data_IF_688536437547
#
_entry.id   IF_688536437547
#
_cell.length_a   1.000
_cell.length_b   1.000
_cell.length_c   1.000
_cell.angle_alpha   90.00
_cell.angle_beta   90.00
_cell.angle_gamma   90.00
#
_symmetry.space_group_name_H-M   'P 1'
#
loop_
_entity.id
_entity.type
_entity.pdbx_description
1 polymer ?
#
# COMPACT_ATOMS: atom_id res chain seq x y z
N UNK A 1 3.27 6.15 2.28
CA UNK A 1 2.16 6.99 2.52
C UNK A 1 1.95 8.30 1.86
N UNK A 2 3.04 8.94 1.91
CA UNK A 2 3.21 10.36 1.67
C UNK A 2 2.99 10.41 -0.17
N UNK A 3 4.17 9.65 -0.44
CA UNK A 3 3.95 9.28 -2.01
C UNK A 3 2.41 8.80 -2.70
N UNK A 4 1.63 7.82 -1.87
CA UNK A 4 0.64 7.32 -2.13
C UNK A 4 -0.50 8.15 -2.00
N UNK A 5 -0.17 9.13 -1.24
CA UNK A 5 -1.60 10.22 -1.46
C UNK A 5 -1.30 11.51 -2.15
N UNK A 6 0.13 11.67 -2.11
CA UNK A 6 0.38 12.33 -3.48
C UNK A 6 -0.19 11.90 -5.13
N UNK A 7 -0.22 10.71 -5.51
CA UNK A 7 -0.31 10.05 -6.35
C UNK A 7 -2.35 10.15 -6.50
N UNK A 8 -2.42 9.98 -5.41
CA UNK A 8 -4.30 9.60 -5.18
C UNK A 8 -4.71 11.19 -5.48
N UNK A 9 -3.97 11.95 -5.27
CA UNK A 9 -3.89 13.58 -5.45
C UNK A 9 -3.96 13.42 -7.10
N UNK A 10 -2.76 13.58 -7.93
CA UNK A 10 -3.25 13.30 -9.24
C UNK A 10 -3.96 12.74 -10.10
N UNK A 11 -4.28 11.63 -9.64
CA UNK A 11 -5.54 10.88 -9.96
C UNK A 11 -6.73 11.56 -10.34
N UNK A 12 -7.17 12.05 -8.87
CA UNK A 12 -8.67 13.16 -8.42
C UNK A 12 -8.68 14.00 -9.50
N UNK A 13 -7.49 14.57 -9.99
CA UNK A 13 -7.39 16.06 -10.87
C UNK A 13 -7.50 15.41 -12.50
N UNK A 14 -7.75 14.66 -12.39
CA UNK A 14 -7.78 14.26 -14.24
C UNK A 14 -8.96 14.00 -14.42
N UNK A 15 -9.94 14.02 -13.30
CA UNK A 15 -11.57 14.70 -13.47
C UNK A 15 -12.07 13.49 -14.71
N UNK A 16 -11.69 12.06 -14.41
CA UNK A 16 -11.78 11.23 -14.98
C UNK A 16 -12.55 9.67 -14.22
N UNK A 17 -13.58 9.08 -14.78
CA UNK A 17 -13.89 8.13 -13.85
C UNK A 17 -12.51 6.87 -13.42
N UNK A 18 -11.80 6.49 -13.86
CA UNK A 18 -10.32 6.28 -13.58
C UNK A 18 -10.07 6.52 -12.57
N UNK A 19 -9.56 7.79 -12.89
CA UNK A 19 -8.97 8.47 -11.66
C UNK A 19 -9.57 8.46 -10.06
N UNK A 20 -11.24 8.69 -10.11
CA UNK A 20 -12.17 8.45 -9.16
C UNK A 20 -11.89 7.43 -8.92
N UNK A 21 -12.07 6.24 -9.17
CA UNK A 21 -12.33 4.82 -9.33
C UNK A 21 -11.35 3.93 -8.57
N UNK A 22 -10.18 4.90 -9.02
CA UNK A 22 -8.45 4.53 -8.40
C UNK A 22 -7.99 5.08 -6.70
N UNK A 23 -8.71 6.13 -7.06
CA UNK A 23 -8.42 7.04 -5.27
C UNK A 23 -9.68 5.97 -4.54
N UNK A 24 -10.56 5.45 -5.15
CA UNK A 24 -11.27 5.11 -3.71
C UNK A 24 -10.57 3.67 -3.59
N UNK A 25 -10.56 2.61 -4.88
CA UNK A 25 -9.49 1.55 -4.14
C UNK A 25 -8.52 2.23 -3.66
N UNK A 26 -7.68 2.77 -3.93
CA UNK A 26 -6.13 3.29 -3.24
C UNK A 26 -6.18 3.74 -2.15
N UNK A 27 -7.67 4.20 -1.71
CA UNK A 27 -7.72 4.84 -0.46
C UNK A 27 -8.13 3.83 0.47
N UNK A 28 -8.42 2.65 0.37
CA UNK A 28 -9.08 1.82 0.98
C UNK A 28 -7.38 0.58 1.08
N UNK A 29 -7.25 0.47 0.08
CA UNK A 29 -5.85 -0.68 0.33
C UNK A 29 -4.70 0.42 1.12
N UNK A 30 -4.52 1.58 0.64
CA UNK A 30 -3.78 2.19 1.61
C UNK A 30 -3.45 1.63 3.29
N UNK A 31 -4.85 2.31 3.21
CA UNK A 31 -5.57 2.02 4.73
C UNK A 31 -4.91 0.76 5.18
N UNK A 32 -5.42 -0.12 4.56
CA UNK A 32 -5.15 -1.74 4.79
C UNK A 32 -4.18 -2.18 5.06
N UNK A 33 -2.68 -1.68 4.49
CA UNK A 33 -1.10 -1.93 4.08
C UNK A 33 -0.38 -0.83 5.47
N UNK A 34 -1.28 0.49 5.50
CA UNK A 34 -0.77 0.93 7.11
C UNK A 34 -0.76 0.80 8.11
N UNK A 35 -2.06 -0.02 8.32
CA UNK A 35 -2.45 -0.60 9.41
C UNK A 35 -1.75 -1.76 9.85
N UNK A 36 -1.09 -2.51 8.51
CA UNK A 36 -0.12 -3.33 8.67
C UNK A 36 0.74 -3.58 8.47
N UNK A 37 1.89 -1.91 8.08
CA UNK A 37 2.82 -2.05 8.71
C UNK A 37 2.83 -1.46 9.72
N UNK A 38 2.34 -0.48 9.88
CA UNK A 38 2.61 0.36 11.49
C UNK A 38 2.04 -0.79 12.61
N UNK A 39 1.58 -2.19 12.20
CA UNK A 39 1.28 -3.44 13.45
C UNK A 39 2.91 -3.91 13.29
N UNK A 40 3.03 -4.46 12.46
CA UNK A 40 4.39 -5.14 12.14
C UNK A 40 5.86 -4.37 13.10
N UNK A 41 5.41 -2.63 12.65
CA UNK A 41 6.22 -2.00 13.55
C UNK A 41 6.44 -2.10 15.42
N UNK A 42 4.87 -2.35 15.54
CA UNK A 42 4.72 -2.21 16.98
C UNK A 42 5.23 -3.50 17.57
N UNK A 43 4.70 -4.69 16.59
CA UNK A 43 5.66 -5.97 17.32
C UNK A 43 7.06 -5.86 17.25
N UNK A 44 7.68 -5.50 16.80
CA UNK A 44 8.80 -5.09 16.28
C UNK A 44 9.51 -3.95 17.66
N UNK A 45 8.73 -3.25 17.47
CA UNK A 45 9.45 -2.57 18.84
C UNK A 45 9.14 -2.62 19.87
N UNK A 46 8.12 -3.05 20.66
CA UNK A 46 7.39 -3.58 21.52
C UNK A 46 8.24 -4.85 22.27
N UNK A 47 9.15 -5.80 21.69
CA UNK A 47 9.66 -6.89 22.17
C UNK A 47 11.09 -6.49 21.80
N UNK A 48 12.00 -5.80 20.72
CA UNK A 48 13.29 -5.46 20.98
C UNK A 48 13.48 -3.66 21.82
N UNK A 49 12.54 -2.78 21.85
CA UNK A 49 12.34 -1.73 22.60
C UNK A 49 13.24 -0.68 21.56
N UNK A 50 13.54 -1.02 19.80
CA UNK A 50 14.17 0.12 19.23
C UNK A 50 13.17 0.14 17.75
N UNK A 51 13.43 1.37 17.28
CA UNK A 51 12.75 1.30 15.87
C UNK A 51 13.86 2.07 15.23
N UNK A 52 15.48 1.80 15.49
CA UNK A 52 16.32 1.87 14.46
C UNK A 52 16.67 0.96 13.62
N UNK A 53 16.46 0.83 12.44
CA UNK A 53 16.22 0.51 11.15
C UNK A 53 18.49 -0.52 11.13
N UNK A 54 19.20 0.34 11.58
CA UNK A 54 20.52 0.01 11.79
C UNK A 54 20.66 -0.74 13.44
N UNK A 55 20.18 -1.50 13.99
CA UNK A 55 20.24 -2.17 15.44
C UNK A 55 19.53 -3.48 15.03
N UNK A 56 18.79 -4.00 13.73
CA UNK A 56 17.74 -4.77 13.36
C UNK A 56 18.38 -5.47 12.17
N UNK A 57 18.14 -6.93 11.99
CA UNK A 57 18.74 -7.60 10.72
C UNK A 57 18.18 -8.92 11.20
N UNK A 58 18.08 -9.74 10.02
CA UNK A 58 18.23 -11.00 10.28
C UNK A 58 17.22 -12.08 10.66
N UNK A 59 15.60 -11.13 10.92
CA UNK A 59 15.00 -11.80 11.82
C UNK A 59 13.94 -12.53 11.23
N UNK A 60 14.12 -12.86 10.14
CA UNK A 60 12.87 -13.76 9.07
C UNK A 60 13.82 -15.59 9.69
N UNK A 61 14.87 -15.23 10.31
CA UNK A 61 15.72 -16.89 11.03
C UNK A 61 15.09 -16.90 12.38
N UNK A 62 14.60 -16.37 12.71
CA UNK A 62 14.00 -16.30 14.52
C UNK A 62 12.48 -16.31 14.49
N UNK A 63 11.95 -15.24 13.32
CA UNK A 63 10.42 -14.93 13.42
C UNK A 63 9.98 -14.97 11.81
N UNK A 64 9.71 -16.24 11.16
CA UNK A 64 9.71 -16.61 10.08
C UNK A 64 8.27 -16.30 9.46
N UNK A 65 7.15 -16.68 10.84
CA UNK A 65 5.98 -16.04 9.91
C UNK A 65 5.65 -14.61 10.51
N UNK A 66 6.51 -13.75 11.01
CA UNK A 66 6.33 -12.41 10.66
C UNK A 66 7.07 -12.05 10.01
N UNK A 67 8.01 -12.73 9.09
CA UNK A 67 8.84 -12.23 8.17
C UNK A 67 7.93 -12.46 6.73
N UNK A 68 7.24 -13.34 6.66
CA UNK A 68 6.42 -13.49 5.59
C UNK A 68 5.04 -12.71 5.52
N UNK A 69 4.15 -12.65 7.15
CA UNK A 69 2.95 -11.50 6.83
C UNK A 69 3.38 -10.06 6.06
N UNK A 70 4.29 -10.06 7.08
CA UNK A 70 5.02 -8.28 6.52
C UNK A 70 5.57 -8.28 5.04
N UNK A 71 6.06 -9.74 4.54
CA UNK A 71 6.59 -9.56 2.99
C UNK A 71 5.40 -8.91 2.06
N UNK A 72 4.12 -9.80 2.80
CA UNK A 72 2.94 -9.19 1.72
C UNK A 72 2.60 -8.26 2.07
N UNK A 73 2.97 -7.85 3.33
CA UNK A 73 1.84 -6.05 3.28
C UNK A 73 2.85 -5.10 2.72
N UNK A 74 4.25 -5.32 2.44
CA UNK A 74 5.11 -4.96 1.55
C UNK A 74 4.78 -5.00 0.40
N UNK A 75 4.61 -6.48 0.52
CA UNK A 75 4.29 -6.29 -1.29
C UNK A 75 3.00 -5.89 -1.77
N UNK A 76 1.91 -5.50 -1.05
CA UNK A 76 0.89 -5.00 -0.85
C UNK A 76 0.83 -3.37 -1.16
N UNK A 77 1.93 -2.81 -0.18
CA UNK A 77 2.53 -1.14 -0.19
C UNK A 77 2.95 -1.06 -1.85
N UNK A 78 4.19 -1.69 -1.73
CA UNK A 78 4.49 -1.41 -3.19
C UNK A 78 3.95 -1.71 -4.76
N UNK A 79 2.26 -1.86 -4.59
CA UNK A 79 1.86 -2.51 -5.73
C UNK A 79 2.33 -3.19 -6.55
N UNK A 80 2.54 -4.78 -6.31
CA UNK A 80 2.68 -5.76 -6.51
C UNK A 80 1.60 -5.76 -7.12
N UNK A 81 1.35 -6.64 -8.77
CA UNK A 81 0.36 -7.17 -8.99
C UNK A 81 0.02 -8.41 -8.44
N UNK A 82 -1.19 -8.64 -8.07
CA UNK A 82 -2.18 -9.78 -7.46
C UNK A 82 -2.42 -9.11 -5.75
N UNK A 83 -1.70 -7.46 -5.72
CA UNK A 83 -1.76 -7.46 -4.02
C UNK A 83 -3.08 -6.24 -4.18
N UNK A 84 -3.56 -5.85 -3.15
CA UNK A 84 -4.63 -4.63 -3.23
C UNK A 84 -4.37 -3.27 -3.42
N UNK A 85 -2.61 -2.98 -3.73
CA UNK A 85 -2.37 -1.57 -3.71
C UNK A 85 -2.26 -1.57 -5.76
N UNK A 86 -1.87 -2.99 -6.11
CA UNK A 86 -1.77 -2.72 -7.99
C UNK A 86 -2.94 -2.20 -8.44
N UNK A 87 -4.09 -2.40 -8.17
CA UNK A 87 -5.51 -2.00 -8.76
C UNK A 87 -5.87 -0.84 -8.63
N UNK A 88 -5.68 0.03 -7.76
CA UNK A 88 -5.99 1.37 -7.32
C UNK A 88 -4.72 2.10 -7.93
N UNK A 89 -3.93 1.78 -7.34
CA UNK A 89 -2.52 2.61 -8.37
C UNK A 89 -2.32 2.34 -9.70
N UNK A 90 -2.58 1.30 -9.93
CA UNK A 90 -2.33 1.38 -11.79
C UNK A 90 -4.21 2.01 -12.60
N UNK A 91 -4.73 1.87 -11.88
CA UNK A 91 -5.78 3.06 -12.26
C UNK A 91 -6.00 4.84 -12.32
N UNK A 92 -5.00 4.99 -11.34
CA UNK A 92 -4.55 6.64 -11.00
C UNK A 92 -3.40 6.76 -11.66
N UNK A 93 -2.70 5.65 -11.96
CA UNK A 93 -1.38 6.24 -12.59
C UNK A 93 -1.97 5.80 -14.48
N UNK A 94 -3.21 4.93 -14.93
CA UNK A 94 -3.53 5.46 -16.21
C UNK A 94 -4.59 6.49 -16.74
N UNK A 95 -5.00 6.90 -15.44
CA UNK A 95 -5.66 8.26 -15.23
C UNK A 95 -4.84 9.42 -15.70
N UNK A 96 -3.71 9.26 -14.95
CA UNK A 96 -2.74 10.67 -14.98
C UNK A 96 -1.93 10.61 -16.63
N UNK A 97 -1.34 9.32 -16.93
CA UNK A 97 -0.78 8.97 -18.01
C UNK A 97 -1.91 9.63 -19.65
N UNK A 98 -3.19 9.50 -19.63
CA UNK A 98 -3.89 9.60 -20.71
C UNK A 98 -4.20 11.27 -20.70
N UNK A 99 -4.18 12.10 -19.20
CA UNK A 99 -4.23 12.79 -19.38
C UNK A 99 -3.35 14.03 -20.08
N UNK A 100 -1.69 13.40 -19.17
CA UNK A 100 -0.78 13.96 -20.16
C UNK A 100 0.90 12.85 -20.03
N UNK A 101 1.12 12.70 -21.26
CA UNK A 101 2.32 11.53 -21.20
C UNK A 101 3.89 11.60 -20.04
N UNK A 102 4.05 12.95 -20.15
CA UNK A 102 4.98 13.47 -18.76
C UNK A 102 4.29 13.55 -17.39
N UNK A 103 3.27 13.89 -17.05
CA UNK A 103 2.88 13.92 -15.89
C UNK A 103 2.49 12.04 -15.22
N UNK A 104 2.71 11.69 -16.05
CA UNK A 104 2.14 10.05 -16.20
C UNK A 104 3.52 9.21 -15.76
N UNK A 105 4.57 9.89 -16.53
CA UNK A 105 6.21 9.64 -15.86
C UNK A 105 6.37 9.78 -14.95
N UNK A 106 6.11 10.97 -14.70
CA UNK A 106 6.58 11.58 -13.24
C UNK A 106 5.80 10.97 -12.05
N UNK A 107 4.66 10.29 -11.78
CA UNK A 107 3.43 10.05 -11.32
C UNK A 107 4.18 8.55 -11.17
N UNK A 108 4.64 7.74 -12.43
CA UNK A 108 5.16 6.01 -12.39
C UNK A 108 6.52 5.99 -11.35
N UNK A 109 7.42 7.55 -11.15
CA UNK A 109 8.22 7.21 -10.14
C UNK A 109 8.12 7.21 -8.55
N UNK A 110 6.58 7.60 -8.37
CA UNK A 110 6.38 6.99 -7.20
C UNK A 110 6.11 6.12 -6.62
N UNK A 111 5.96 4.72 -7.68
CA UNK A 111 5.79 3.37 -7.80
C UNK A 111 7.62 3.11 -7.48
N UNK A 112 8.56 3.50 -8.84
CA UNK A 112 9.71 3.06 -8.18
C UNK A 112 10.52 3.40 -7.45
N UNK A 113 10.09 4.80 -6.66
CA UNK A 113 11.07 4.60 -5.12
C UNK A 113 10.06 4.79 -3.87
N UNK A 114 9.07 3.93 -4.62
CA UNK A 114 7.60 3.33 -3.57
C UNK A 114 8.73 2.01 -3.36
N UNK A 115 8.84 1.03 -4.04
CA UNK A 115 9.77 -0.43 -4.03
C UNK A 115 10.95 -0.26 -3.65
N UNK A 116 11.57 1.12 -3.66
CA UNK A 116 12.92 1.39 -3.83
C UNK A 116 13.16 1.23 -2.01
N UNK A 117 12.55 2.13 -1.28
CA UNK A 117 12.48 2.50 -0.19
C UNK A 117 11.88 1.22 1.01
N UNK A 118 10.45 0.61 0.55
CA UNK A 118 9.91 -0.19 1.19
C UNK A 118 10.92 -1.74 1.34
N UNK A 119 11.09 -2.38 -0.16
CA UNK A 119 11.92 -3.53 -0.58
C UNK A 119 13.86 -3.27 0.32
N UNK A 120 14.00 -2.12 0.53
CA UNK A 120 15.41 -2.39 1.04
C UNK A 120 15.34 -1.67 2.57
N UNK A 121 13.97 -1.81 3.22
CA UNK A 121 13.05 -1.35 4.38
C UNK A 121 13.88 -3.25 4.96
N UNK A 122 12.83 -3.72 4.29
CA UNK A 122 12.46 -5.14 4.21
C UNK A 122 13.79 -5.91 4.97
N UNK A 123 14.65 -5.41 3.83
CA UNK A 123 16.35 -6.24 3.48
C UNK A 123 16.23 -5.88 4.92
N UNK A 124 16.78 -4.77 4.68
CA UNK A 124 17.47 -4.79 6.56
C UNK A 124 17.06 -5.00 7.61
N UNK A 125 15.85 -5.38 7.69
CA UNK A 125 14.98 -5.65 8.96
C UNK A 125 14.86 -7.14 9.05
N UNK A 126 14.90 -7.79 7.98
CA UNK A 126 14.46 -8.97 7.74
C UNK A 126 15.11 -10.23 7.60
N UNK A 127 16.03 -9.60 6.61
CA UNK A 127 17.09 -10.60 5.59
C UNK A 127 18.42 -9.97 6.18
N UNK A 128 19.32 -10.88 6.19
CA UNK A 128 20.82 -11.02 6.44
C UNK A 128 21.35 -12.15 7.67
N UNK A 129 22.47 -11.49 8.40
CA UNK A 129 22.82 -11.84 9.76
C UNK A 129 22.56 -11.36 10.62
N UNK A 130 21.92 -12.66 11.74
CA UNK A 130 21.27 -12.45 12.84
C UNK A 130 22.30 -11.17 14.35
N UNK A 131 21.57 -10.43 15.01
CA UNK A 131 22.66 -10.16 16.07
C UNK A 131 22.44 -10.03 17.44
N UNK A 132 23.09 -10.05 18.32
CA UNK A 132 22.86 -10.10 19.67
C UNK A 132 21.02 -9.99 20.59
N UNK A 133 20.99 -8.56 19.57
CA UNK A 133 19.68 -8.31 20.01
C UNK A 133 18.44 -9.04 19.45
N UNK A 134 18.38 -9.38 18.03
CA UNK A 134 17.93 -9.60 16.96
C UNK A 134 17.39 -11.53 17.29
N UNK A 135 18.58 -11.88 17.58
CA UNK A 135 18.36 -13.28 18.57
C UNK A 135 17.07 -13.65 19.43
N UNK A 136 16.95 -12.37 20.39
CA UNK A 136 16.43 -12.71 21.12
C UNK A 136 14.47 -12.48 21.20
N UNK A 137 14.10 -12.49 19.72
CA UNK A 137 13.47 -11.94 19.07
C UNK A 137 12.33 -13.07 18.97
N UNK A 138 11.23 -13.45 19.44
CA UNK A 138 9.93 -14.08 19.22
C UNK A 138 8.79 -14.11 18.49
N UNK A 139 9.09 -15.44 17.68
CA UNK A 139 8.07 -15.16 16.70
C UNK A 139 6.06 -15.16 17.24
N UNK A 140 5.42 -14.10 16.19
CA UNK A 140 4.13 -13.65 16.47
C UNK A 140 3.64 -15.21 17.03
N UNK A 141 2.36 -14.82 17.71
CA UNK A 141 1.67 -16.06 18.50
C UNK A 141 0.29 -15.26 18.68
N UNK A 142 -0.69 -16.29 18.82
CA UNK A 142 -1.93 -16.10 19.70
C UNK A 142 -2.64 -14.73 18.80
N UNK A 143 -3.35 -13.57 18.93
CA UNK A 143 -3.81 -12.26 18.68
C UNK A 143 -2.92 -11.86 17.36
N UNK A 144 -1.93 -11.47 17.57
CA UNK A 144 -0.81 -11.29 16.55
C UNK A 144 -0.94 -11.93 15.32
N UNK A 145 -0.48 -12.93 15.46
CA UNK A 145 -1.24 -14.08 14.44
C UNK A 145 -1.99 -13.60 13.70
N UNK A 146 -3.19 -13.97 14.31
CA UNK A 146 -4.88 -13.66 13.84
C UNK A 146 -4.55 -12.26 13.13
N UNK A 147 -4.16 -11.31 13.66
CA UNK A 147 -4.38 -10.44 12.99
C UNK A 147 -3.99 -10.18 11.80
N UNK A 148 -2.42 -10.50 12.01
CA UNK A 148 -1.74 -10.43 10.41
C UNK A 148 -1.95 -11.38 9.34
N UNK A 149 -2.88 -12.30 9.61
CA UNK A 149 -3.00 -13.11 8.56
C UNK A 149 -4.13 -12.79 8.01
N UNK A 150 -5.69 -12.14 8.89
CA UNK A 150 -6.71 -11.01 8.23
C UNK A 150 -6.30 -9.69 7.21
N UNK A 151 -5.05 -9.20 7.72
CA UNK A 151 -4.51 -8.44 7.33
C UNK A 151 -3.99 -8.59 6.01
N UNK A 152 -3.10 -9.97 5.33
CA UNK A 152 -2.84 -10.61 4.83
C UNK A 152 -3.75 -11.30 3.68
N UNK A 153 -5.22 -11.26 4.38
CA UNK A 153 -6.08 -11.89 3.66
C UNK A 153 -7.07 -10.70 2.68
N UNK A 154 -7.09 -9.65 3.26
CA UNK A 154 -7.37 -8.91 2.90
C UNK A 154 -6.83 -8.02 1.80
N UNK A 155 -5.37 -7.74 1.90
CA UNK A 155 -4.36 -7.25 1.18
C UNK A 155 -4.42 -8.41 -0.55
N UNK A 156 -4.61 -9.47 -0.57
CA UNK A 156 -4.27 -10.21 -1.42
C UNK A 156 -6.06 -10.42 -2.19
N UNK A 157 -7.20 -10.82 -1.31
CA UNK A 157 -7.91 -10.24 -2.02
C UNK A 157 -8.80 -9.63 -2.91
N UNK A 158 -8.37 -8.65 -1.89
CA UNK A 158 -8.84 -6.95 -2.47
C UNK A 158 -7.90 -6.93 -3.75
N UNK A 159 -6.73 -7.50 -3.94
CA UNK A 159 -5.79 -7.66 -5.48
C UNK A 159 -6.35 -8.24 -6.14
N UNK A 160 -7.04 -9.89 -6.19
CA UNK A 160 -7.53 -10.46 -6.75
C UNK A 160 -8.74 -10.12 -7.16
N UNK A 161 -9.94 -9.66 -6.05
CA UNK A 161 -10.75 -9.63 -6.68
C UNK A 161 -11.78 -8.19 -6.43
N UNK A 162 -10.99 -6.96 -7.05
CA UNK A 162 -11.67 -5.66 -6.83
C UNK A 162 -12.74 -5.43 -6.71
N UNK A 163 -13.89 -6.28 -7.96
CA UNK A 163 -14.62 -5.31 -8.18
C UNK A 163 -15.94 -5.41 -7.30
N UNK A 164 -15.87 -6.04 -6.11
CA UNK A 164 -16.73 -4.93 -4.95
C UNK A 164 -16.43 -4.02 -4.66
N UNK A 165 -15.42 -3.40 -4.61
CA UNK A 165 -14.84 -2.42 -4.10
C UNK A 165 -15.43 -1.53 -5.47
N UNK A 166 -14.94 -1.51 -6.68
CA UNK A 166 -15.56 -0.41 -7.95
C UNK A 166 -16.76 -0.70 -8.12
N UNK A 167 -17.68 -1.28 -7.91
CA UNK A 167 -19.15 -1.68 -8.00
C UNK A 167 -19.71 -0.76 -7.02
N UNK A 168 -19.36 -0.63 -5.82
CA UNK A 168 -19.99 -0.26 -4.60
C UNK A 168 -19.74 1.50 -4.89
N UNK A 169 -18.58 2.08 -4.95
CA UNK A 169 -17.98 3.26 -5.41
C UNK A 169 -18.78 4.13 -6.73
N UNK A 170 -18.99 2.86 -7.80
CA UNK A 170 -19.68 3.46 -9.33
C UNK A 170 -20.32 4.26 -9.24
N UNK A 171 -21.65 4.31 -8.89
CA UNK A 171 -22.68 5.36 -8.75
C UNK A 171 -22.43 6.36 -7.88
N UNK A 172 -21.79 6.60 -7.05
CA UNK A 172 -21.45 7.77 -6.73
C UNK A 172 -20.06 8.64 -7.19
N UNK A 173 -18.74 7.88 -7.85
CA UNK A 173 -18.17 8.19 -8.34
C UNK A 173 -18.82 9.01 -9.81
N UNK A 174 -19.59 8.22 -10.44
CA UNK A 174 -20.54 8.95 -12.09
C UNK A 174 -21.43 10.22 -11.83
N UNK A 175 -22.03 9.78 -10.25
CA UNK A 175 -22.41 10.77 -9.65
C UNK A 175 -21.71 12.30 -9.46
N UNK A 176 -20.46 12.61 -8.95
CA UNK A 176 -19.57 13.36 -8.57
C UNK A 176 -18.80 14.10 -9.89
N UNK A 177 -18.92 13.18 -11.03
CA UNK A 177 -18.23 13.65 -12.41
C UNK A 177 -19.33 14.59 -13.37
N UNK A 178 -20.67 14.57 -13.08
CA UNK A 178 -21.74 15.18 -13.47
C UNK A 178 -21.92 16.12 -12.78
N UNK A 179 -22.03 15.97 -11.59
CA UNK A 179 -21.78 17.69 -10.69
C UNK A 179 -20.84 18.84 -10.89
N UNK A 180 -19.28 17.75 -10.91
CA UNK A 180 -18.11 18.81 -11.31
C UNK A 180 -18.10 19.38 -12.82
N UNK A 181 -18.70 18.24 -13.80
CA UNK A 181 -18.65 18.67 -15.26
C UNK A 181 -20.12 19.92 -15.43
N UNK A 182 -20.82 19.50 -14.60
CA UNK A 182 -22.24 20.39 -14.79
C UNK A 182 -21.68 22.35 -14.21
N UNK A 183 -20.82 22.12 -13.21
CA UNK A 183 -20.40 23.52 -12.79
C UNK A 183 -19.40 24.09 -13.35
N UNK A 184 -18.43 23.15 -14.21
CA UNK A 184 -17.45 23.57 -15.09
C UNK A 184 -18.07 24.13 -16.10
N UNK A 185 -19.22 23.69 -16.91
CA UNK A 185 -19.48 24.49 -18.09
C UNK A 185 -20.62 25.40 -17.47
N UNK A 186 -21.07 25.75 -16.48
CA UNK A 186 -21.68 26.68 -15.71
C UNK A 186 -20.79 27.85 -15.62
N UNK A 187 -19.35 27.67 -15.47
CA UNK A 187 -18.38 29.43 -15.09
C UNK A 187 -17.76 29.36 -16.51
N UNK A 188 -17.96 28.59 -17.78
CA UNK A 188 -17.53 28.83 -19.07
C UNK A 188 -18.36 29.66 -19.87
#
# INVERSE_FOLDING_TARGET
SIGHVGLIAAGIFTLTTQGLQGTMVQMLSHGVNVIGLFFVLDIISSQLKTNKIEELGGLAKVAPQLAITFLIIVLGTVALPGTNGFVGEFLLLYSVYSHNIWMGAIAGLTIIFGAVYMLRMYQKVMLGATNELTLTFTDIKGTEKVVLYIICVLVVVMGVYPKPILHLSEASVQHLLEQVNQKLTAVN
#
